data_IF_930859906536
#
_entry.id   IF_930859906536
#
_cell.length_a   1.000
_cell.length_b   1.000
_cell.length_c   1.000
_cell.angle_alpha   90.00
_cell.angle_beta   90.00
_cell.angle_gamma   90.00
#
_symmetry.space_group_name_H-M   'P 1'
#
loop_
_entity.id
_entity.type
_entity.pdbx_description
1 polymer ?
#
# COMPACT_ATOMS: atom_id res chain seq x y z
N UNK A 1 -1.17 22.68 -13.95
CA UNK A 1 -1.51 21.23 -13.35
C UNK A 1 -3.27 21.23 -14.46
N UNK A 2 -4.19 21.58 -14.14
CA UNK A 2 -5.41 21.75 -14.77
C UNK A 2 -5.61 21.04 -15.96
N UNK A 3 -4.47 21.82 -16.75
CA UNK A 3 -4.63 21.77 -18.03
C UNK A 3 -4.16 20.38 -18.44
N UNK A 4 -3.44 19.30 -17.82
CA UNK A 4 -2.66 17.93 -18.01
C UNK A 4 -3.94 16.85 -17.41
N UNK A 5 -4.58 17.38 -16.26
CA UNK A 5 -5.29 17.03 -15.38
C UNK A 5 -6.52 17.38 -15.09
N UNK A 6 -7.77 17.19 -15.79
CA UNK A 6 -8.68 18.24 -15.80
C UNK A 6 -9.72 17.95 -14.73
N UNK A 7 -9.73 16.45 -14.07
CA UNK A 7 -10.24 16.69 -12.78
C UNK A 7 -9.14 16.54 -11.41
N UNK A 8 -7.97 17.73 -11.62
CA UNK A 8 -6.93 17.58 -10.59
C UNK A 8 -6.27 16.47 -9.84
N UNK A 9 -6.67 15.32 -10.67
CA UNK A 9 -6.16 14.07 -9.47
C UNK A 9 -4.60 13.77 -9.90
N UNK A 10 -4.21 13.15 -9.23
CA UNK A 10 -2.85 12.68 -9.04
C UNK A 10 -2.51 11.18 -8.49
N UNK A 11 -1.79 10.59 -8.99
CA UNK A 11 -0.64 10.80 -9.81
C UNK A 11 -1.26 11.31 -11.35
N UNK A 12 0.34 11.52 -12.32
CA UNK A 12 -0.43 12.05 -13.48
C UNK A 12 1.09 11.85 -14.18
N UNK A 13 1.60 11.19 -15.03
CA UNK A 13 3.29 10.97 -15.56
C UNK A 13 2.70 11.16 -16.89
N UNK A 14 3.86 11.79 -17.44
CA UNK A 14 4.29 11.88 -19.30
C UNK A 14 4.98 11.25 -19.60
N UNK A 15 4.45 10.05 -20.76
CA UNK A 15 5.50 9.46 -21.40
C UNK A 15 5.45 9.76 -22.86
N UNK A 16 6.82 10.16 -22.96
CA UNK A 16 6.78 10.78 -24.72
C UNK A 16 5.70 12.06 -24.26
N UNK A 17 5.00 12.19 -25.39
CA UNK A 17 4.18 13.54 -26.00
C UNK A 17 2.62 13.48 -24.89
N UNK A 18 2.85 12.07 -24.41
CA UNK A 18 1.23 11.79 -23.82
C UNK A 18 1.05 11.54 -22.13
N UNK A 19 0.45 12.63 -22.07
CA UNK A 19 0.00 12.26 -20.44
C UNK A 19 -1.13 11.07 -19.58
N UNK A 20 -0.23 10.38 -19.07
CA UNK A 20 -1.13 9.37 -18.41
C UNK A 20 -1.40 9.67 -17.07
N UNK A 21 -2.72 9.49 -17.03
CA UNK A 21 -3.38 9.10 -15.31
C UNK A 21 -3.30 7.87 -14.79
N UNK A 22 -3.81 7.95 -13.71
CA UNK A 22 -4.16 6.83 -12.46
C UNK A 22 -3.02 5.32 -12.68
N UNK A 23 -2.59 5.23 -11.22
CA UNK A 23 -1.45 4.79 -10.70
C UNK A 23 -1.17 3.51 -11.31
N UNK A 24 -2.39 2.72 -11.45
CA UNK A 24 -2.16 1.50 -12.23
C UNK A 24 -2.46 1.29 -13.36
N UNK A 25 -2.49 2.27 -14.00
CA UNK A 25 -2.16 2.40 -15.48
C UNK A 25 -0.33 3.10 -16.03
N UNK A 26 -0.45 3.86 -15.01
CA UNK A 26 1.03 4.47 -14.89
C UNK A 26 2.10 3.30 -14.80
N UNK A 27 1.74 2.22 -13.88
CA UNK A 27 2.70 1.27 -13.40
C UNK A 27 2.40 0.09 -14.35
N UNK A 28 1.28 0.00 -15.44
CA UNK A 28 1.40 -1.18 -16.35
C UNK A 28 2.19 -0.20 -17.24
N UNK A 29 2.01 0.81 -17.92
CA UNK A 29 2.74 1.53 -18.58
C UNK A 29 3.88 1.56 -18.60
N UNK A 30 4.41 1.88 -17.24
CA UNK A 30 5.95 1.54 -16.84
C UNK A 30 6.68 0.08 -17.38
N UNK A 31 5.83 -1.07 -16.64
CA UNK A 31 6.27 -2.35 -17.30
C UNK A 31 6.58 -2.58 -18.40
N UNK A 32 5.48 -2.14 -19.50
CA UNK A 32 5.07 -2.27 -20.95
C UNK A 32 6.59 -1.44 -21.77
N UNK A 33 7.34 -0.51 -20.73
CA UNK A 33 8.13 0.55 -21.77
C UNK A 33 9.68 0.13 -20.89
N UNK A 34 9.44 -0.45 -19.99
CA UNK A 34 10.79 -1.37 -19.03
C UNK A 34 10.64 -2.25 -18.81
N UNK A 35 10.72 -3.55 -19.37
CA UNK A 35 10.04 -4.99 -18.94
C UNK A 35 11.34 -5.52 -18.12
N UNK A 36 11.99 -4.87 -17.72
CA UNK A 36 13.43 -5.45 -16.84
C UNK A 36 13.72 -4.15 -16.07
N UNK A 37 14.30 -4.83 -14.48
CA UNK A 37 13.57 -6.08 -14.32
C UNK A 37 12.36 -5.99 -13.84
N UNK A 38 11.37 -7.79 -14.89
CA UNK A 38 9.82 -7.28 -14.44
C UNK A 38 9.32 -7.00 -13.22
N UNK A 39 8.53 -6.45 -13.00
CA UNK A 39 7.81 -6.37 -11.88
C UNK A 39 6.50 -6.83 -11.97
N UNK A 40 5.86 -7.65 -13.04
CA UNK A 40 4.63 -8.56 -13.34
C UNK A 40 4.08 -9.40 -11.93
N UNK A 41 3.16 -8.97 -10.87
CA UNK A 41 2.41 -10.01 -10.13
C UNK A 41 1.73 -11.38 -11.30
N UNK A 42 1.67 -12.40 -11.16
CA UNK A 42 1.24 -13.32 -11.57
C UNK A 42 -0.34 -13.12 -10.92
N UNK A 43 -1.48 -13.30 -11.71
CA UNK A 43 -2.47 -12.90 -11.48
C UNK A 43 -3.52 -13.31 -10.17
N UNK A 44 -3.40 -14.65 -10.06
CA UNK A 44 -3.64 -15.50 -8.79
C UNK A 44 -2.88 -14.83 -7.44
N UNK A 45 -1.78 -14.02 -7.27
CA UNK A 45 -1.73 -12.95 -6.62
C UNK A 45 -2.13 -11.52 -6.45
N UNK A 46 -2.73 -11.00 -7.25
CA UNK A 46 -2.90 -9.81 -7.84
C UNK A 46 -3.66 -9.09 -6.88
N UNK A 47 -4.60 -9.74 -5.89
CA UNK A 47 -5.98 -9.41 -4.96
C UNK A 47 -5.37 -9.78 -3.48
N UNK A 48 -3.98 -10.34 -2.75
CA UNK A 48 -3.46 -10.11 -2.21
C UNK A 48 -3.31 -9.13 -0.89
N UNK A 49 -3.77 -8.88 0.38
CA UNK A 49 -4.08 -7.82 0.56
C UNK A 49 -4.53 -6.41 -0.02
N UNK A 50 -5.15 -6.60 -1.24
CA UNK A 50 -6.20 -5.70 -1.56
C UNK A 50 -6.90 -4.76 -1.15
N UNK A 51 -7.71 -5.80 0.27
CA UNK A 51 -8.81 -5.00 1.09
C UNK A 51 -8.10 -4.53 2.14
N UNK A 52 -6.76 -4.49 2.60
CA UNK A 52 -6.42 -3.89 3.90
C UNK A 52 -6.33 -2.22 3.96
N UNK A 53 -6.56 -1.71 2.28
CA UNK A 53 -6.52 -0.34 2.44
C UNK A 53 -7.89 0.04 3.00
N UNK A 54 -9.07 -0.34 2.74
CA UNK A 54 -10.30 -0.06 2.62
C UNK A 54 -10.87 -0.20 3.74
N UNK A 55 -10.60 -1.29 4.73
CA UNK A 55 -10.71 -2.23 6.07
C UNK A 55 -9.74 -0.56 6.98
N UNK A 56 -8.66 -0.66 6.84
CA UNK A 56 -8.16 0.78 7.61
C UNK A 56 -8.73 2.11 7.85
N UNK A 57 -9.10 2.88 6.67
CA UNK A 57 -9.99 3.43 6.16
C UNK A 57 -11.24 3.46 6.73
N UNK A 58 -11.62 2.82 7.01
CA UNK A 58 -12.96 2.02 7.88
C UNK A 58 -12.57 2.58 9.06
N UNK A 59 -11.36 2.10 9.67
CA UNK A 59 -11.30 1.89 10.92
C UNK A 59 -10.89 3.49 11.56
N UNK A 60 -10.09 4.13 10.78
CA UNK A 60 -9.43 5.01 11.11
C UNK A 60 -10.86 6.06 11.40
N UNK A 61 -11.78 5.93 10.47
CA UNK A 61 -12.70 7.15 10.42
C UNK A 61 -14.31 6.93 11.43
N UNK A 62 -13.86 5.50 12.16
CA UNK A 62 -15.27 4.95 12.88
C UNK A 62 -14.86 5.62 14.40
N UNK A 63 -16.38 6.34 14.61
CA UNK A 63 -16.03 6.82 15.96
C UNK A 63 -16.39 5.59 17.19
N UNK A 64 -16.73 4.57 16.78
CA UNK A 64 -17.06 3.32 17.61
C UNK A 64 -16.93 2.40 17.85
N UNK A 65 -16.13 2.04 18.60
CA UNK A 65 -15.42 1.11 19.03
C UNK A 65 -15.34 -0.39 19.12
N UNK A 66 -16.68 -0.72 19.33
CA UNK A 66 -17.90 -1.55 18.73
C UNK A 66 -17.91 -2.25 17.71
N UNK A 67 -17.97 -0.82 16.71
CA UNK A 67 -18.77 -0.98 15.77
C UNK A 67 -17.67 -2.09 14.19
N UNK A 68 -16.90 -2.67 14.83
CA UNK A 68 -16.45 -4.15 14.59
C UNK A 68 -15.41 -3.80 13.17
N UNK A 69 -15.25 -2.37 12.84
CA UNK A 69 -13.86 -1.75 11.59
C UNK A 69 -12.51 -2.31 12.51
N UNK A 70 -12.31 -2.26 13.86
CA UNK A 70 -11.02 -3.24 14.02
C UNK A 70 -11.04 -4.34 13.76
N UNK A 71 -12.22 -5.27 13.95
CA UNK A 71 -12.06 -6.90 13.41
C UNK A 71 -11.93 -6.99 12.13
N UNK A 72 -12.38 -5.99 11.12
CA UNK A 72 -12.54 -6.50 10.23
C UNK A 72 -11.09 -6.23 9.77
N UNK A 73 -10.43 -4.95 9.73
CA UNK A 73 -8.96 -4.86 9.53
C UNK A 73 -7.98 -5.83 10.11
N UNK A 74 -8.06 -6.31 11.05
CA UNK A 74 -7.64 -7.63 11.76
C UNK A 74 -7.51 -8.74 10.95
N UNK A 75 -9.00 -9.07 10.64
CA UNK A 75 -9.12 -10.11 9.67
C UNK A 75 -8.80 -10.27 8.28
N UNK A 76 -8.51 -9.27 7.45
CA UNK A 76 -7.75 -8.68 6.59
C UNK A 76 -5.74 -9.01 6.35
N UNK A 77 -5.44 -8.36 7.68
CA UNK A 77 -4.44 -7.90 8.50
C UNK A 77 -3.46 -10.02 8.73
N UNK A 78 -4.72 -10.61 9.36
CA UNK A 78 -4.54 -11.80 9.32
C UNK A 78 -4.68 -12.68 8.60
N UNK A 79 -5.25 -12.66 7.17
CA UNK A 79 -5.22 -13.27 5.91
C UNK A 79 -3.91 -12.85 5.09
N UNK A 80 -3.31 -11.72 5.67
CA UNK A 80 -2.02 -11.43 4.42
C UNK A 80 -1.12 -11.96 5.28
N UNK A 81 -0.89 -12.21 6.59
CA UNK A 81 0.28 -12.57 7.61
C UNK A 81 0.08 -13.82 7.34
N UNK A 82 -0.50 -14.95 6.98
CA UNK A 82 -0.88 -16.20 6.59
C UNK A 82 -0.19 -16.25 5.46
N UNK A 83 -0.61 -15.50 4.62
CA UNK A 83 -0.12 -15.79 3.07
C UNK A 83 1.37 -15.24 2.78
N UNK A 84 2.10 -14.30 3.54
CA UNK A 84 3.19 -14.22 4.00
C UNK A 84 4.20 -14.80 4.24
N UNK A 85 3.68 -15.80 5.47
CA UNK A 85 4.36 -16.90 6.05
C UNK A 85 4.60 -18.13 4.64
N UNK A 86 3.74 -18.60 3.96
CA UNK A 86 3.93 -19.69 3.26
C UNK A 86 4.53 -18.91 2.16
N UNK A 87 4.42 -17.66 1.56
CA UNK A 87 4.59 -16.97 0.30
C UNK A 87 5.99 -16.60 -0.03
N UNK A 88 6.12 -15.13 1.38
CA UNK A 88 7.27 -14.60 1.83
C UNK A 88 8.34 -14.61 0.70
N UNK A 89 9.45 -14.02 0.82
CA UNK A 89 8.91 -12.91 1.77
C UNK A 89 8.36 -11.21 1.58
N UNK A 90 8.41 -10.85 -0.26
CA UNK A 90 6.97 -10.71 -0.95
C UNK A 90 5.86 -11.39 -1.45
N UNK A 91 4.95 -10.69 -1.82
CA UNK A 91 3.49 -11.44 -2.39
C UNK A 91 3.86 -12.33 -3.43
N UNK A 92 5.05 -12.14 -4.60
CA UNK A 92 5.44 -12.65 -5.51
C UNK A 92 6.63 -13.92 -5.12
N UNK A 93 7.13 -13.93 -3.89
CA UNK A 93 8.24 -14.85 -3.17
C UNK A 93 9.24 -13.93 -2.92
N UNK A 94 10.42 -14.52 -3.25
CA UNK A 94 11.65 -13.42 -3.49
C UNK A 94 11.72 -12.32 -4.31
N UNK A 95 10.84 -12.27 -5.28
CA UNK A 95 11.14 -11.06 -5.69
C UNK A 95 10.18 -9.78 -5.45
N UNK A 96 10.21 -8.76 -5.52
CA UNK A 96 9.05 -7.74 -5.20
C UNK A 96 8.66 -7.34 -6.70
N UNK A 97 6.66 -7.26 -6.51
CA UNK A 97 6.20 -7.00 -7.73
C UNK A 97 5.29 -5.73 -7.43
N UNK A 98 4.53 -5.77 -8.76
CA UNK A 98 3.46 -4.36 -8.66
C UNK A 98 2.32 -4.43 -7.35
N UNK A 99 2.23 -5.66 -6.74
CA UNK A 99 1.49 -5.93 -5.56
C UNK A 99 1.93 -5.49 -4.58
N UNK A 100 3.28 -5.43 -4.48
CA UNK A 100 4.03 -4.97 -3.16
C UNK A 100 4.32 -3.76 -3.21
N UNK A 101 4.08 -2.95 -4.21
CA UNK A 101 4.01 -1.67 -4.63
C UNK A 101 3.59 -0.35 -4.53
N UNK A 102 2.22 -1.84 -4.94
CA UNK A 102 0.64 -0.76 -4.45
C UNK A 102 0.18 -0.98 -2.67
N UNK A 103 0.67 -1.78 -2.36
CA UNK A 103 0.11 -2.26 -0.77
C UNK A 103 1.48 -1.62 -0.18
N UNK A 104 2.53 -1.51 -0.31
CA UNK A 104 3.71 -0.55 0.47
C UNK A 104 2.95 1.07 1.06
N UNK A 105 2.95 1.71 0.15
CA UNK A 105 3.01 2.91 0.45
C UNK A 105 1.39 3.19 1.39
N UNK A 106 0.27 1.96 1.24
CA UNK A 106 -1.02 1.88 1.84
C UNK A 106 -1.06 1.09 2.99
N UNK A 107 0.30 0.51 3.58
CA UNK A 107 0.76 0.25 4.72
C UNK A 107 1.31 0.96 5.45
N UNK A 108 2.08 1.89 4.86
CA UNK A 108 2.91 3.11 5.74
C UNK A 108 1.36 3.78 6.45
N UNK A 109 0.72 4.26 5.06
CA UNK A 109 -0.40 5.70 5.61
C UNK A 109 -0.75 4.40 7.15
N UNK A 110 -0.87 3.53 6.70
CA UNK A 110 -2.10 2.74 8.04
C UNK A 110 -1.02 2.78 9.49
N UNK A 111 0.25 2.32 9.37
CA UNK A 111 1.37 2.50 10.68
C UNK A 111 1.16 3.85 10.92
N UNK A 112 1.50 4.91 10.01
CA UNK A 112 1.35 6.46 10.87
C UNK A 112 -0.39 6.75 11.64
N UNK A 113 -0.98 6.31 10.51
CA UNK A 113 -2.23 7.48 10.62
C UNK A 113 -2.91 6.31 12.07
N UNK A 114 -2.71 4.91 11.94
CA UNK A 114 -3.47 4.53 13.29
C UNK A 114 -2.78 4.76 14.24
N UNK A 115 -1.33 4.48 14.59
CA UNK A 115 -0.68 5.17 15.40
C UNK A 115 -0.98 6.43 16.05
N UNK A 116 -1.12 7.33 15.36
CA UNK A 116 -1.72 8.52 15.64
C UNK A 116 -2.64 8.92 16.21
N UNK A 117 -3.77 8.75 15.38
CA UNK A 117 -5.02 8.63 15.92
C UNK A 117 -6.13 8.02 16.47
N UNK A 118 -5.25 6.41 16.66
CA UNK A 118 -6.53 5.52 17.32
C UNK A 118 -5.24 5.06 18.31
N UNK A 119 -3.89 5.53 18.86
CA UNK A 119 -2.85 5.01 19.41
C UNK A 119 -2.93 3.35 19.55
N UNK A 120 -2.91 2.88 17.81
CA UNK A 120 -3.46 1.40 17.61
C UNK A 120 -1.86 1.13 16.99
N UNK A 121 -1.41 -0.14 16.89
CA UNK A 121 -0.35 -0.55 16.06
C UNK A 121 -0.70 -2.40 15.49
N UNK A 122 -0.05 -2.66 15.04
CA UNK A 122 -0.21 -3.84 14.01
C UNK A 122 -0.23 -5.08 15.52
N UNK A 123 -0.52 -5.94 15.69
CA UNK A 123 -0.61 -6.74 16.90
C UNK A 123 0.71 -7.43 16.56
N UNK A 124 1.39 -8.34 17.97
CA UNK A 124 2.82 -8.88 17.96
C UNK A 124 2.49 -10.53 17.62
N UNK A 125 1.08 -10.58 17.47
CA UNK A 125 0.39 -12.18 17.00
C UNK A 125 0.45 -12.44 15.70
N UNK A 126 1.27 -10.80 14.90
CA UNK A 126 1.28 -11.22 13.29
C UNK A 126 2.54 -11.14 12.85
N UNK A 127 3.59 -11.59 13.16
CA UNK A 127 5.08 -11.35 13.00
C UNK A 127 5.08 -11.55 11.84
N UNK A 128 4.90 -12.03 10.35
CA UNK A 128 5.21 -12.10 9.19
C UNK A 128 4.67 -10.73 8.06
N UNK A 129 3.44 -10.72 8.54
CA UNK A 129 2.95 -8.69 8.47
C UNK A 129 4.21 -7.99 9.01
N UNK A 130 4.71 -8.03 10.23
CA UNK A 130 5.77 -7.01 10.37
C UNK A 130 6.52 -7.27 10.04
N UNK A 131 6.99 -8.39 9.88
CA UNK A 131 8.70 -8.51 9.11
C UNK A 131 8.13 -8.34 7.86
N UNK A 132 7.65 -8.12 6.51
CA UNK A 132 6.71 -7.60 5.42
C UNK A 132 7.62 -6.37 5.43
N UNK A 133 6.27 -5.46 6.40
CA UNK A 133 6.43 -4.17 6.13
C UNK A 133 8.03 -3.62 6.82
N UNK A 134 8.49 -3.94 7.62
CA UNK A 134 10.12 -3.76 7.82
C UNK A 134 10.97 -4.06 6.49
N UNK A 135 10.81 -4.96 6.28
CA UNK A 135 11.50 -5.40 4.80
C UNK A 135 11.19 -4.40 3.81
N UNK A 136 9.86 -4.09 2.89
CA UNK A 136 9.37 -3.16 2.32
C UNK A 136 9.49 -1.86 2.48
N UNK A 137 9.77 -0.94 3.92
CA UNK A 137 10.33 -0.10 4.65
C UNK A 137 11.85 0.06 4.75
N UNK A 138 12.23 -0.78 4.44
CA UNK A 138 13.96 -0.48 4.79
C UNK A 138 14.47 -0.37 3.38
N UNK A 139 13.85 -0.86 1.79
CA UNK A 139 13.95 -0.46 0.50
C UNK A 139 14.44 0.77 0.20
N UNK A 140 15.92 0.96 -0.38
CA UNK A 140 15.86 2.14 -0.69
C UNK A 140 15.07 2.96 -1.98
N UNK A 141 14.71 2.31 -2.21
CA UNK A 141 13.12 3.03 -3.23
C UNK A 141 12.22 3.49 -3.00
N UNK A 142 11.66 2.56 -1.53
CA UNK A 142 10.53 3.22 -0.69
C UNK A 142 11.53 4.64 0.59
N UNK A 143 12.66 4.13 0.84
CA UNK A 143 13.16 5.22 1.89
C UNK A 143 13.25 6.78 0.72
N UNK A 144 13.26 6.78 -0.55
CA UNK A 144 13.58 7.41 -0.91
C UNK A 144 12.51 8.60 -1.41
N UNK A 145 11.32 7.55 -1.43
CA UNK A 145 9.90 8.12 -2.08
C UNK A 145 8.81 8.47 -1.30
N UNK A 146 8.93 7.68 -0.08
CA UNK A 146 7.87 7.82 1.30
C UNK A 146 7.71 9.28 2.15
N UNK A 147 6.28 9.45 2.35
CA UNK A 147 6.24 11.06 2.80
C UNK A 147 7.03 11.06 4.07
N UNK A 148 7.32 12.20 4.83
CA UNK A 148 7.17 12.35 5.95
C UNK A 148 6.43 11.85 7.36
N UNK A 149 6.73 11.29 8.17
CA UNK A 149 5.28 11.04 8.79
C UNK A 149 4.41 12.33 9.27
N UNK A 150 4.83 13.61 9.54
CA UNK A 150 3.86 14.49 9.69
C UNK A 150 3.07 15.11 8.70
N UNK A 151 3.40 14.65 7.69
CA UNK A 151 2.79 15.02 6.07
C UNK A 151 1.54 14.25 5.94
N UNK A 152 1.85 12.62 6.14
CA UNK A 152 0.62 11.35 6.31
C UNK A 152 0.27 11.98 7.35
N UNK A 153 0.33 12.51 8.47
CA UNK A 153 -0.51 12.71 9.57
C UNK A 153 -1.35 13.85 9.38
N UNK A 154 -0.74 15.36 8.87
CA UNK A 154 -1.66 16.36 8.22
C UNK A 154 -2.32 15.81 7.11
N UNK A 155 -2.09 15.08 6.27
CA UNK A 155 -2.83 14.22 5.04
C UNK A 155 -4.58 13.81 5.55
N UNK A 156 -4.39 12.90 6.76
CA UNK A 156 -5.08 12.22 7.41
C UNK A 156 -6.01 13.01 8.36
N UNK A 157 -5.73 14.24 8.69
CA UNK A 157 -6.18 14.95 9.40
C UNK A 157 -8.37 15.10 9.04
N UNK A 158 -8.71 14.77 9.79
CA UNK A 158 -10.28 14.76 9.95
C UNK A 158 -10.85 15.97 9.55
#
# INVERSE_FOLDING_TARGET
>A
FLQISPEGKVPVVKFDEKWVPDSDVIAQSLEEKYPNPPLVTPQEKALVGSKIFSTFIGFLKSKDPSGGTEQALLDELSSFNDYIKENGPFINGVKISAADLSLAPKLYHLEIALGHYKKWSIPDTLPYTKSYMKTIFSMDSFMKTRASPEDVIAGWRP
#
